data_IF_398515391430
#
_entry.id   IF_398515391430
#
_cell.length_a   1.000
_cell.length_b   1.000
_cell.length_c   1.000
_cell.angle_alpha   90.00
_cell.angle_beta   90.00
_cell.angle_gamma   90.00
#
_symmetry.space_group_name_H-M   'P 1'
#
loop_
_entity.id
_entity.type
_entity.pdbx_description
1 polymer ?
#
# COMPACT_ATOMS: atom_id res chain seq x y z
N UNK A 1 11.53 -6.66 11.88
CA UNK A 1 11.50 -5.04 11.66
C UNK A 1 9.67 -5.06 12.16
N UNK A 2 9.42 -3.86 13.14
CA UNK A 2 8.00 -3.74 13.44
C UNK A 2 8.42 -2.40 12.47
N UNK A 3 7.12 -2.59 11.48
CA UNK A 3 6.62 -0.92 10.88
C UNK A 3 5.45 -0.14 11.47
N UNK A 4 6.29 0.95 11.28
CA UNK A 4 5.20 1.47 12.05
C UNK A 4 4.09 2.04 11.33
N UNK A 5 3.11 1.60 10.94
CA UNK A 5 2.00 1.59 10.61
C UNK A 5 1.72 3.54 9.61
N UNK A 6 1.34 3.32 8.82
CA UNK A 6 1.35 4.55 7.90
C UNK A 6 -0.31 4.54 7.45
N UNK A 7 -0.92 5.25 6.83
CA UNK A 7 -2.18 5.32 6.75
C UNK A 7 -2.62 7.06 5.97
N UNK A 8 -3.78 6.68 5.33
CA UNK A 8 -4.39 7.60 4.75
C UNK A 8 -6.22 7.28 4.64
N UNK A 9 -6.75 8.24 4.67
CA UNK A 9 -8.11 7.75 4.97
C UNK A 9 -8.78 8.05 3.29
N UNK A 10 -9.72 7.36 3.13
CA UNK A 10 -10.07 7.42 1.64
C UNK A 10 -11.62 7.43 1.59
N UNK A 11 -12.18 8.39 0.92
CA UNK A 11 -13.75 8.16 0.47
C UNK A 11 -14.37 7.09 -0.75
N UNK A 12 -14.98 6.13 -0.96
CA UNK A 12 -15.02 5.42 -2.16
C UNK A 12 -16.50 5.09 -2.35
N UNK A 13 -17.24 6.09 -3.62
CA UNK A 13 -18.75 5.58 -3.68
C UNK A 13 -19.40 6.22 -1.99
N UNK A 14 -19.10 6.98 -1.49
CA UNK A 14 -19.85 7.50 -0.11
C UNK A 14 -19.69 6.83 0.90
N UNK A 15 -18.48 5.51 0.52
CA UNK A 15 -17.90 4.30 2.05
C UNK A 15 -16.79 4.70 2.62
N UNK A 16 -16.72 4.65 3.49
CA UNK A 16 -15.15 5.26 4.17
C UNK A 16 -13.82 4.03 4.80
N UNK A 17 -13.33 4.71 4.04
CA UNK A 17 -12.40 3.72 3.66
C UNK A 17 -10.73 4.34 4.35
N UNK A 18 -9.88 3.49 4.85
CA UNK A 18 -8.50 3.29 5.31
C UNK A 18 -7.93 2.64 4.04
N UNK A 19 -6.68 3.25 3.87
CA UNK A 19 -5.75 2.53 3.27
C UNK A 19 -4.18 2.55 4.28
N UNK A 20 -3.92 1.11 5.15
CA UNK A 20 -2.68 1.32 5.83
C UNK A 20 -1.69 0.60 5.19
N UNK A 21 -0.80 0.89 5.47
CA UNK A 21 0.90 -0.49 5.37
C UNK A 21 1.57 -0.21 6.65
N UNK A 22 1.34 -1.87 6.81
CA UNK A 22 1.97 -2.06 8.27
C UNK A 22 2.57 -3.88 8.05
N UNK A 23 2.62 -4.70 9.18
CA UNK A 23 3.00 -6.03 9.22
C UNK A 23 1.84 -6.46 8.31
N UNK A 24 0.49 -6.40 8.52
CA UNK A 24 -0.77 -7.09 7.88
C UNK A 24 -0.79 -6.66 6.88
N UNK A 25 -0.45 -5.69 6.27
CA UNK A 25 -0.35 -5.52 4.82
C UNK A 25 0.53 -6.40 3.78
N UNK A 26 2.01 -6.61 4.40
CA UNK A 26 2.90 -7.29 4.05
C UNK A 26 2.16 -9.28 3.99
N UNK A 27 1.91 -9.13 5.34
CA UNK A 27 1.07 -10.42 5.07
C UNK A 27 0.17 -11.00 4.24
N UNK A 28 -0.95 -10.50 3.92
CA UNK A 28 -1.73 -10.29 2.87
C UNK A 28 -0.77 -10.04 1.46
N UNK A 29 -0.24 -9.33 1.57
CA UNK A 29 0.49 -9.74 0.45
C UNK A 29 1.23 -11.00 0.01
N UNK A 30 1.74 -11.20 0.70
CA UNK A 30 2.35 -12.42 0.39
C UNK A 30 1.17 -13.61 0.57
N UNK A 31 0.37 -13.72 1.20
CA UNK A 31 -0.54 -14.81 1.52
C UNK A 31 -1.57 -14.73 -0.08
N UNK A 32 -2.01 -13.86 -0.77
CA UNK A 32 -2.97 -13.57 -1.61
C UNK A 32 -1.45 -13.68 -3.37
N UNK A 33 -0.80 -13.27 -3.13
CA UNK A 33 0.08 -12.61 -4.71
C UNK A 33 1.16 -13.77 -4.92
N UNK A 34 1.92 -13.87 -4.01
CA UNK A 34 3.07 -15.16 -3.47
C UNK A 34 4.00 -14.64 -4.44
N UNK A 35 4.13 -13.43 -4.64
CA UNK A 35 5.73 -12.69 -5.09
C UNK A 35 5.90 -11.70 -3.64
N UNK A 36 7.74 -12.13 -3.92
CA UNK A 36 8.40 -10.89 -2.89
C UNK A 36 8.12 -9.35 -2.66
N UNK A 37 7.36 -8.73 -2.12
CA UNK A 37 7.32 -7.42 -1.88
C UNK A 37 8.04 -6.84 -2.40
N UNK A 38 9.34 -6.85 -2.76
CA UNK A 38 10.89 -6.26 -3.14
C UNK A 38 10.29 -6.30 -4.66
N UNK A 39 9.99 -6.86 -5.17
CA UNK A 39 9.87 -6.96 -6.56
C UNK A 39 7.84 -6.51 -6.72
N UNK A 40 7.15 -6.72 -6.18
CA UNK A 40 5.96 -6.15 -6.21
C UNK A 40 6.44 -4.59 -5.97
N UNK A 41 7.40 -3.62 -5.61
CA UNK A 41 7.69 -2.42 -5.47
C UNK A 41 8.25 -2.21 -6.61
N UNK A 42 8.93 -2.80 -7.38
CA UNK A 42 9.70 -2.87 -8.22
C UNK A 42 8.66 -2.20 -9.86
N UNK A 43 8.10 -2.94 -8.95
CA UNK A 43 6.73 -3.17 -10.40
C UNK A 43 5.56 -1.95 -10.39
N UNK A 44 5.39 -1.68 -8.79
CA UNK A 44 4.47 -0.53 -8.96
C UNK A 44 5.32 0.70 -9.44
N UNK A 45 6.75 1.08 -8.74
CA UNK A 45 7.28 2.09 -9.48
C UNK A 45 7.17 2.26 -10.99
N UNK A 46 7.38 1.20 -12.00
CA UNK A 46 7.12 1.21 -12.96
C UNK A 46 5.52 1.69 -13.48
N UNK A 47 4.82 1.99 -12.68
CA UNK A 47 3.25 2.06 -13.07
C UNK A 47 2.27 0.51 -13.87
N UNK A 48 3.27 -0.67 -12.71
CA UNK A 48 2.70 -2.04 -13.68
C UNK A 48 1.21 -1.86 -13.00
N UNK A 49 -0.08 -2.26 -13.68
CA UNK A 49 -1.23 -1.98 -12.99
C UNK A 49 -1.58 -3.05 -12.07
N UNK A 50 -1.43 -4.48 -12.45
CA UNK A 50 -1.09 -5.87 -11.70
C UNK A 50 -0.46 -5.82 -10.17
N UNK A 51 0.82 -4.75 -10.41
CA UNK A 51 1.50 -4.23 -8.73
C UNK A 51 0.45 -3.75 -8.00
N UNK A 52 -0.25 -2.24 -9.03
CA UNK A 52 -1.16 -1.50 -8.40
C UNK A 52 -2.13 -2.32 -7.48
N UNK A 53 -2.91 -3.15 -7.86
CA UNK A 53 -4.00 -3.98 -8.01
C UNK A 53 -3.65 -5.07 -6.53
N UNK A 54 -2.14 -5.51 -6.65
CA UNK A 54 -1.65 -6.21 -5.58
C UNK A 54 -1.18 -5.04 -4.37
N UNK A 55 -1.11 -4.05 -4.46
CA UNK A 55 -0.88 -3.15 -3.16
C UNK A 55 -2.23 -2.83 -2.66
N UNK A 56 -2.99 -2.22 -3.77
CA UNK A 56 -4.40 -1.96 -3.42
C UNK A 56 -5.34 -2.64 -1.81
N UNK A 57 -5.06 -4.05 -2.71
CA UNK A 57 -5.49 -5.39 -2.48
C UNK A 57 -4.98 -5.73 -0.82
N UNK A 58 -4.13 -5.29 -0.94
CA UNK A 58 -3.09 -6.00 0.67
C UNK A 58 -3.02 -4.88 1.46
N UNK A 59 -3.61 -3.34 1.01
CA UNK A 59 -3.44 -2.22 2.20
C UNK A 59 -5.10 -1.63 2.32
N UNK A 60 -5.88 -2.20 1.72
CA UNK A 60 -7.16 -0.96 1.34
C UNK A 60 -8.23 -1.60 2.33
N UNK A 61 -8.83 -1.13 3.48
CA UNK A 61 -9.30 -1.60 4.75
C UNK A 61 -10.92 -0.61 4.71
N UNK A 62 -12.02 -1.35 5.69
CA UNK A 62 -12.75 -0.83 5.59
C UNK A 62 -12.91 -0.04 6.71
N UNK A 63 -13.22 1.34 7.25
CA UNK A 63 -12.80 1.67 8.57
C UNK A 63 -13.35 1.44 9.73
N UNK A 64 -14.92 0.55 9.23
CA UNK A 64 -15.44 -0.91 10.28
C UNK A 64 -13.95 -1.76 10.74
N UNK A 65 -13.73 -1.79 9.61
CA UNK A 65 -12.72 -3.55 10.01
C UNK A 65 -11.29 -2.83 9.96
N UNK A 66 -10.76 -1.96 10.53
CA UNK A 66 -9.40 -1.32 10.28
C UNK A 66 -8.11 -2.02 10.11
N UNK A 67 -8.21 -3.10 10.33
CA UNK A 67 -7.24 -4.09 10.91
C UNK A 67 -7.27 -5.62 9.85
N UNK A 68 -8.37 -5.42 8.80
CA UNK A 68 -8.60 -6.34 8.13
C UNK A 68 -8.41 -5.95 6.69
N UNK A 69 -7.72 -5.68 5.80
CA UNK A 69 -7.17 -5.94 4.40
C UNK A 69 -8.61 -6.26 3.71
N UNK A 70 -8.96 -5.85 2.53
CA UNK A 70 -9.91 -6.42 1.61
C UNK A 70 -8.95 -7.57 0.70
N UNK A 71 -8.05 -7.47 0.23
CA UNK A 71 -7.42 -8.58 -0.09
C UNK A 71 -7.77 -8.81 -1.94
N UNK A 72 -8.30 -10.34 -1.51
CA UNK A 72 -9.34 -10.69 -3.01
C UNK A 72 -10.49 -10.35 -3.44
N UNK A 73 -11.20 -9.42 -2.07
CA UNK A 73 -12.26 -8.89 -2.66
C UNK A 73 -12.17 -7.51 -3.65
N UNK A 74 -10.76 -7.11 -3.34
CA UNK A 74 -10.22 -5.80 -4.47
C UNK A 74 -10.21 -6.50 -5.87
N UNK A 75 -9.85 -7.58 -5.89
CA UNK A 75 -9.34 -8.48 -7.12
C UNK A 75 -10.73 -9.39 -8.27
N UNK A 76 -11.63 -9.24 -7.32
CA UNK A 76 -12.68 -9.75 -7.77
C UNK A 76 -13.92 -8.64 -7.80
N UNK A 77 -13.75 -7.14 -7.58
CA UNK A 77 -14.77 -6.22 -7.96
C UNK A 77 -13.85 -5.54 -9.36
N UNK A 78 -14.94 -4.16 -9.06
CA UNK A 78 -14.56 -3.72 -10.23
C UNK A 78 -12.90 -2.94 -10.33
N UNK A 79 -12.27 -3.93 -10.89
CA UNK A 79 -10.79 -3.46 -11.39
C UNK A 79 -10.37 -1.82 -11.49
N UNK A 80 -11.02 -1.69 -12.92
CA UNK A 80 -11.01 -0.42 -13.46
C UNK A 80 -10.91 0.85 -12.38
N UNK A 81 -12.17 0.96 -11.58
CA UNK A 81 -12.46 1.97 -10.57
C UNK A 81 -10.93 1.55 -9.58
N UNK A 82 -10.98 0.47 -8.98
CA UNK A 82 -9.89 0.73 -8.15
C UNK A 82 -8.75 1.14 -8.68
N UNK A 83 -8.12 0.72 -9.60
CA UNK A 83 -7.13 1.23 -10.86
C UNK A 83 -7.34 3.00 -10.95
N UNK A 84 -8.07 3.68 -11.21
CA UNK A 84 -8.63 4.95 -11.61
C UNK A 84 -8.65 5.60 -10.13
N UNK A 85 -9.36 5.32 -8.89
CA UNK A 85 -9.33 5.97 -7.83
C UNK A 85 -8.33 5.63 -6.63
N UNK A 86 -7.57 4.96 -6.55
CA UNK A 86 -6.76 4.62 -5.79
C UNK A 86 -5.16 4.09 -6.14
N UNK A 87 -4.88 4.42 -7.40
CA UNK A 87 -3.54 4.18 -7.75
C UNK A 87 -2.55 5.21 -7.33
N UNK A 88 -3.17 6.67 -7.29
CA UNK A 88 -2.27 7.62 -6.50
C UNK A 88 -2.23 7.59 -4.91
N UNK A 89 -3.05 7.34 -4.49
CA UNK A 89 -3.35 6.61 -2.90
C UNK A 89 -2.81 5.98 -2.72
N UNK A 90 -2.31 4.88 -3.09
CA UNK A 90 -1.79 3.43 -3.30
C UNK A 90 -0.16 3.87 -2.89
N UNK A 91 0.32 4.52 -3.69
CA UNK A 91 1.77 5.31 -4.34
C UNK A 91 2.47 5.90 -3.33
N UNK A 92 1.19 6.90 -3.14
CA UNK A 92 1.98 7.71 -1.84
C UNK A 92 2.13 7.06 -0.29
N UNK A 93 1.12 5.88 -0.14
CA UNK A 93 0.68 5.21 1.19
C UNK A 93 2.41 4.38 1.32
N UNK A 94 2.42 3.86 -0.16
CA UNK A 94 3.85 2.82 0.10
C UNK A 94 5.24 3.22 -0.18
N UNK A 95 5.52 5.16 -0.78
CA UNK A 95 6.04 5.84 -0.29
C UNK A 95 6.37 6.21 0.59
N UNK A 96 5.61 7.02 1.65
CA UNK A 96 5.88 7.13 2.60
C UNK A 96 6.35 6.30 3.80
N UNK A 97 5.96 4.98 3.73
CA UNK A 97 6.37 4.00 4.17
C UNK A 97 7.85 3.52 4.00
N UNK A 98 8.78 4.12 3.28
CA UNK A 98 9.86 3.72 2.90
C UNK A 98 10.89 4.52 3.92
N UNK A 99 11.81 3.58 4.43
CA UNK A 99 12.35 4.53 5.24
C UNK A 99 13.68 5.87 4.33
N UNK A 100 13.65 6.91 5.17
CA UNK A 100 14.01 8.19 4.62
C UNK A 100 15.57 7.64 4.22
N UNK A 101 15.67 8.30 2.97
CA UNK A 101 17.70 8.08 2.42
C UNK A 101 18.23 8.67 3.73
N UNK A 102 19.13 7.76 4.30
CA UNK A 102 20.05 8.23 5.46
C UNK A 102 20.19 9.68 4.91
N UNK A 103 19.78 10.73 5.55
CA UNK A 103 20.51 11.86 5.70
C UNK A 103 22.57 11.93 6.25
N UNK A 104 23.13 11.92 5.21
CA UNK A 104 24.65 11.67 5.45
C UNK A 104 24.76 13.49 6.02
N UNK A 105 25.03 13.20 6.92
CA UNK A 105 24.92 14.28 8.32
C UNK A 105 26.63 14.23 7.65
N UNK A 106 26.31 15.51 6.90
CA UNK A 106 28.03 16.59 6.61
C UNK A 106 28.26 16.83 8.67
N UNK A 107 29.31 16.07 8.51
CA UNK A 107 29.97 16.32 9.71
C UNK A 107 30.53 17.55 9.49
N UNK A 108 29.75 18.53 10.36
CA UNK A 108 30.68 19.60 10.66
C UNK A 108 31.94 19.79 10.97
N UNK A 109 33.54 19.57 10.36
CA UNK A 109 34.85 19.53 10.96
C UNK A 109 34.17 21.25 11.57
N UNK A 110 34.48 21.40 13.19
CA UNK A 110 34.99 22.23 13.60
C UNK A 110 36.25 21.67 13.98
#
# INVERSE_FOLDING_TARGET
>A
MNLTRKEIEVSIDGEDYIMAFDNRSIATYKEIIGKPFTKGYAELLQGDDEAVLDFIASTLRRKSEPDKPLGKEVLEGDVLFFLTTLTNHVVILISMSLPDKPKNSKKSKR
#
